data_IF_415753039783
#
_entry.id   IF_415753039783
#
_cell.length_a   1.000
_cell.length_b   1.000
_cell.length_c   1.000
_cell.angle_alpha   90.00
_cell.angle_beta   90.00
_cell.angle_gamma   90.00
#
_symmetry.space_group_name_H-M   'P 1'
#
loop_
_entity.id
_entity.type
_entity.pdbx_description
1 polymer ?
#
# COMPACT_ATOMS: atom_id res chain seq x y z
N UNK A 1 -8.66 -25.96 16.09
CA UNK A 1 -8.84 -24.91 15.22
C UNK A 1 -9.86 -24.12 15.44
N UNK A 2 -9.87 -22.75 16.08
CA UNK A 2 -10.84 -22.22 15.46
C UNK A 2 -11.24 -22.08 14.17
N UNK A 3 -12.67 -21.50 14.04
CA UNK A 3 -12.84 -21.72 12.54
C UNK A 3 -13.34 -19.87 12.17
N UNK A 4 -11.96 -19.22 11.95
CA UNK A 4 -11.68 -18.38 10.88
C UNK A 4 -12.74 -18.31 10.08
N UNK A 5 -14.40 -17.39 10.88
CA UNK A 5 -15.38 -16.98 10.26
C UNK A 5 -14.61 -16.40 8.81
N UNK A 6 -15.02 -16.78 7.64
CA UNK A 6 -15.08 -16.27 6.52
C UNK A 6 -15.01 -15.04 6.38
N UNK A 7 -14.45 -13.91 5.46
CA UNK A 7 -14.38 -12.65 5.46
C UNK A 7 -16.27 -12.55 4.83
N UNK A 8 -16.67 -11.88 5.73
CA UNK A 8 -18.49 -11.45 5.09
C UNK A 8 -18.54 -10.47 4.20
N UNK A 9 -17.69 -11.02 2.83
CA UNK A 9 -17.77 -10.16 2.01
C UNK A 9 -19.29 -9.61 1.78
N UNK A 10 -19.87 -10.89 1.56
CA UNK A 10 -21.18 -10.66 1.63
C UNK A 10 -22.04 -9.22 2.34
N UNK A 11 -21.63 -9.12 3.53
CA UNK A 11 -21.87 -8.06 4.41
C UNK A 11 -21.69 -6.51 3.49
N UNK A 12 -20.33 -6.75 3.13
CA UNK A 12 -19.88 -5.35 2.44
C UNK A 12 -20.52 -5.64 1.16
N UNK A 13 -20.22 -5.88 0.61
CA UNK A 13 -21.75 -5.99 -0.74
C UNK A 13 -22.60 -5.95 -0.69
N UNK A 14 -23.65 -5.99 -0.22
CA UNK A 14 -25.02 -6.23 0.67
C UNK A 14 -25.09 -4.11 1.19
N UNK A 15 -23.80 -3.76 1.76
CA UNK A 15 -24.15 -2.43 2.51
C UNK A 15 -23.84 -1.58 1.35
N UNK A 16 -22.75 -1.52 0.52
CA UNK A 16 -22.33 -1.18 -1.05
C UNK A 16 -23.83 -1.06 -1.75
N UNK A 17 -24.62 -2.44 -2.20
CA UNK A 17 -25.31 -2.37 -2.73
C UNK A 17 -26.56 -1.17 -2.33
N UNK A 18 -26.76 -1.83 -1.05
CA UNK A 18 -28.35 -0.87 -0.70
C UNK A 18 -27.86 0.86 -0.51
N UNK A 19 -26.14 1.41 -0.73
CA UNK A 19 -26.33 2.53 -0.18
C UNK A 19 -26.00 3.12 -1.84
N UNK A 20 -25.62 2.49 -2.84
CA UNK A 20 -25.33 2.77 -4.33
C UNK A 20 -26.01 1.72 -5.32
N UNK A 21 -27.28 1.49 -5.09
CA UNK A 21 -28.09 0.18 -5.93
C UNK A 21 -28.16 -0.06 -7.55
N UNK A 22 -27.37 1.15 -8.00
CA UNK A 22 -27.16 1.55 -9.35
C UNK A 22 -25.79 0.65 -9.97
N UNK A 23 -25.24 0.33 -9.10
CA UNK A 23 -23.64 0.29 -9.32
C UNK A 23 -23.40 -1.46 -9.65
N UNK A 24 -24.56 -2.41 -9.25
CA UNK A 24 -24.36 -4.13 -9.48
C UNK A 24 -22.91 -4.27 -8.84
N UNK A 25 -22.39 -4.16 -7.54
CA UNK A 25 -21.64 -4.64 -7.20
C UNK A 25 -21.07 -6.02 -6.63
N UNK A 26 -19.63 -5.91 -6.52
CA UNK A 26 -19.16 -7.33 -6.27
C UNK A 26 -18.17 -7.26 -5.43
N UNK A 27 -17.68 -8.54 -4.39
CA UNK A 27 -16.40 -8.37 -2.95
C UNK A 27 -16.25 -9.74 -3.47
N UNK A 28 -14.81 -9.68 -3.45
CA UNK A 28 -13.58 -10.37 -3.10
C UNK A 28 -12.72 -10.46 -2.00
N UNK A 29 -12.77 -11.79 -1.20
CA UNK A 29 -11.53 -11.93 -0.69
C UNK A 29 -10.17 -11.84 -1.10
N UNK A 30 -9.08 -11.02 -0.89
CA UNK A 30 -7.83 -11.08 -1.17
C UNK A 30 -7.16 -11.78 0.24
N UNK A 31 -6.89 -12.61 -0.33
CA UNK A 31 -6.46 -13.86 1.25
C UNK A 31 -5.50 -13.47 1.53
N UNK A 32 -4.67 -12.54 1.67
CA UNK A 32 -3.33 -11.92 2.08
C UNK A 32 -3.52 -11.07 3.57
N UNK A 33 -3.48 -12.04 4.96
CA UNK A 33 -3.69 -11.66 6.16
C UNK A 33 -2.75 -10.85 6.11
N UNK A 34 -2.64 -9.76 7.21
CA UNK A 34 -2.03 -8.66 7.29
C UNK A 34 -2.04 -8.46 9.10
N UNK A 35 -0.71 -7.76 9.31
CA UNK A 35 -0.18 -7.46 10.66
C UNK A 35 0.02 -5.93 10.34
N UNK A 36 -0.74 -5.65 11.65
CA UNK A 36 -0.36 -3.80 11.55
C UNK A 36 0.05 -3.87 13.26
N UNK A 37 1.26 -3.65 13.35
CA UNK A 37 1.76 -3.01 14.83
C UNK A 37 1.04 -1.85 15.29
N UNK A 38 0.88 -2.14 16.62
CA UNK A 38 0.06 -0.98 16.74
C UNK A 38 0.81 0.59 17.19
N UNK A 39 -0.33 1.44 16.44
CA UNK A 39 0.48 2.54 16.34
C UNK A 39 0.47 3.53 17.97
N UNK A 40 -0.98 3.02 18.25
CA UNK A 40 -1.13 4.12 19.97
C UNK A 40 -0.15 3.14 21.23
N UNK A 41 0.05 3.81 22.11
CA UNK A 41 0.07 3.35 22.73
C UNK A 41 -0.27 3.69 24.28
N UNK A 42 -0.28 2.23 25.49
CA UNK A 42 -1.66 2.84 25.77
C UNK A 42 -0.66 2.56 27.55
N UNK A 43 -0.83 2.88 28.64
CA UNK A 43 -0.66 2.83 29.99
C UNK A 43 -1.05 2.12 30.41
N UNK A 44 -0.89 1.64 31.92
CA UNK A 44 -1.53 -0.12 32.83
C UNK A 44 -2.86 0.36 32.57
N UNK A 45 -3.39 1.90 32.79
CA UNK A 45 -4.65 1.78 33.30
C UNK A 45 -5.62 1.34 32.13
N UNK A 46 -5.08 1.38 30.56
CA UNK A 46 -5.37 1.58 29.14
C UNK A 46 -5.88 3.08 28.78
N UNK A 47 -5.05 4.49 29.46
CA UNK A 47 -5.42 5.50 28.66
C UNK A 47 -4.48 5.16 27.58
N UNK A 48 -4.75 6.47 26.39
CA UNK A 48 -4.03 6.58 25.29
C UNK A 48 -2.69 7.42 26.06
N UNK A 49 -1.51 7.31 25.63
CA UNK A 49 -0.78 8.27 26.07
C UNK A 49 0.05 8.82 25.07
N UNK A 50 -0.15 7.67 23.44
CA UNK A 50 0.85 8.01 22.25
C UNK A 50 0.09 7.71 20.91
N UNK A 51 -0.77 8.52 20.34
CA UNK A 51 -1.18 8.09 18.80
C UNK A 51 0.19 7.58 17.74
N UNK A 52 1.17 7.94 18.17
CA UNK A 52 2.14 7.25 16.98
C UNK A 52 3.43 6.89 18.01
N UNK A 53 3.57 5.37 18.21
CA UNK A 53 4.64 4.21 18.95
C UNK A 53 5.99 5.21 18.54
N UNK A 54 5.97 5.28 17.18
CA UNK A 54 7.41 5.41 16.43
C UNK A 54 7.87 6.70 17.15
N UNK A 55 7.22 7.74 16.75
CA UNK A 55 7.77 9.14 17.33
C UNK A 55 8.04 9.51 18.94
N UNK A 56 7.42 8.42 19.74
CA UNK A 56 7.00 8.28 22.02
C UNK A 56 8.14 7.58 21.50
N UNK A 57 8.84 6.37 21.26
CA UNK A 57 10.10 5.85 21.39
C UNK A 57 11.47 6.75 20.60
N UNK A 58 11.35 6.99 19.94
CA UNK A 58 12.18 7.92 19.09
C UNK A 58 12.17 9.37 20.26
N UNK A 59 10.95 9.82 20.91
CA UNK A 59 11.13 10.98 22.30
C UNK A 59 11.87 10.28 23.18
N UNK A 60 11.71 8.65 23.85
CA UNK A 60 12.22 8.35 25.22
C UNK A 60 13.84 8.17 24.54
N UNK A 61 14.12 7.91 23.31
CA UNK A 61 15.58 7.41 23.18
C UNK A 61 16.05 8.90 23.39
N UNK A 62 15.76 9.70 22.47
CA UNK A 62 16.74 11.54 23.00
C UNK A 62 16.39 11.43 24.18
N UNK A 63 15.37 11.61 24.77
CA UNK A 63 15.58 11.63 26.28
C UNK A 63 16.46 10.84 27.28
N UNK A 64 16.85 9.59 26.82
CA UNK A 64 18.13 8.51 27.15
C UNK A 64 19.41 8.99 26.22
N UNK A 65 19.71 9.81 25.75
CA UNK A 65 20.65 10.16 25.28
C UNK A 65 21.07 8.94 24.41
N UNK A 66 20.82 8.36 23.70
CA UNK A 66 20.13 7.76 21.89
C UNK A 66 20.61 6.00 23.23
N UNK A 67 20.39 6.16 24.53
CA UNK A 67 20.71 4.37 25.25
C UNK A 67 19.43 3.42 25.85
N UNK A 68 19.41 2.36 24.80
CA UNK A 68 18.48 2.30 24.15
C UNK A 68 18.05 0.86 25.70
N UNK A 69 19.58 0.98 26.13
CA UNK A 69 19.26 0.02 27.62
C UNK A 69 18.36 0.75 28.84
N UNK A 70 18.88 2.01 28.54
CA UNK A 70 18.32 2.98 29.87
C UNK A 70 16.80 2.77 29.14
N UNK A 71 15.90 3.54 27.81
CA UNK A 71 14.93 3.01 27.65
C UNK A 71 14.17 2.18 28.24
N UNK A 72 14.75 0.75 28.22
CA UNK A 72 14.40 -0.30 28.34
C UNK A 72 13.93 -0.77 29.85
N UNK A 73 15.19 -0.13 30.59
CA UNK A 73 15.57 -0.33 32.40
C UNK A 73 14.42 0.81 33.00
N UNK A 74 14.26 1.53 32.64
CA UNK A 74 13.37 2.85 32.88
C UNK A 74 12.06 2.59 32.91
N UNK A 75 11.30 1.82 31.57
CA UNK A 75 10.20 1.68 30.69
C UNK A 75 9.53 -0.23 31.64
N UNK A 76 10.15 -0.81 31.33
CA UNK A 76 10.33 -2.27 31.64
C UNK A 76 8.88 -2.23 32.55
N UNK A 77 8.19 -3.54 32.19
CA UNK A 77 7.12 -3.61 34.24
C UNK A 77 5.85 -2.13 34.48
N UNK A 78 6.23 -1.15 33.73
CA UNK A 78 5.50 0.16 33.79
C UNK A 78 3.71 -0.71 33.29
N UNK A 79 3.90 -1.53 32.50
CA UNK A 79 2.45 -1.53 31.65
C UNK A 79 2.24 -1.47 30.48
N UNK A 80 2.74 -0.65 29.61
CA UNK A 80 2.36 0.00 28.39
C UNK A 80 2.39 -0.77 27.64
N UNK A 81 1.17 -1.14 26.43
CA UNK A 81 0.78 -1.86 25.96
C UNK A 81 0.55 -1.09 24.71
N UNK A 82 0.62 -1.82 23.41
CA UNK A 82 0.15 -1.58 21.74
C UNK A 82 -0.78 -2.61 21.31
N UNK A 83 -1.99 -2.37 20.80
CA UNK A 83 -2.46 -3.11 20.25
C UNK A 83 -2.06 -3.47 18.80
N UNK A 84 -1.95 -4.36 18.75
CA UNK A 84 -1.61 -5.11 17.10
C UNK A 84 -3.18 -5.68 16.03
N UNK A 85 -3.16 -5.36 15.43
CA UNK A 85 -4.27 -6.18 14.83
C UNK A 85 -4.20 -6.65 13.50
N UNK A 86 -5.12 -7.89 13.23
CA UNK A 86 -4.93 -8.15 12.25
C UNK A 86 -6.34 -8.36 11.34
N UNK A 87 -5.83 -8.17 10.36
CA UNK A 87 -6.84 -8.21 9.30
C UNK A 87 -6.79 -8.90 8.07
N UNK A 88 -7.74 -9.00 6.84
CA UNK A 88 -7.48 -9.34 5.89
C UNK A 88 -7.85 -7.74 4.91
N UNK A 89 -7.61 -8.32 3.51
CA UNK A 89 -7.95 -6.91 2.64
C UNK A 89 -9.13 -7.73 1.79
N UNK A 90 -10.09 -7.18 1.25
CA UNK A 90 -11.04 -7.22 0.47
C UNK A 90 -11.25 -6.37 -0.74
N UNK A 91 -11.62 -6.32 -1.47
CA UNK A 91 -11.70 -5.51 -3.01
C UNK A 91 -12.93 -6.23 -3.40
N UNK A 92 -13.81 -4.88 -3.31
CA UNK A 92 -15.37 -4.55 -3.75
C UNK A 92 -15.26 -3.35 -4.82
N UNK A 93 -16.09 -3.98 -5.99
CA UNK A 93 -15.59 -3.03 -7.56
C UNK A 93 -17.30 -3.45 -7.93
N UNK A 94 -17.30 -2.15 -8.95
CA UNK A 94 -18.34 -1.87 -9.81
C UNK A 94 -18.15 -1.41 -11.25
N UNK A 95 -18.57 -1.91 -12.06
CA UNK A 95 -18.78 -1.06 -13.47
C UNK A 95 -19.31 0.13 -13.43
N UNK A 96 -18.67 0.77 -14.25
CA UNK A 96 -19.50 2.25 -14.06
C UNK A 96 -19.52 2.83 -15.88
N UNK A 97 -18.59 1.82 -16.60
CA UNK A 97 -19.20 2.21 -18.35
C UNK A 97 -19.03 0.84 -18.74
N UNK A 98 -18.80 1.07 -19.71
CA UNK A 98 -18.91 -0.10 -21.42
C UNK A 98 -17.20 -0.29 -21.49
N UNK A 99 -16.19 0.40 -20.91
CA UNK A 99 -14.99 -0.27 -21.31
C UNK A 99 -14.52 -1.12 -20.18
N UNK A 100 -13.42 -2.02 -20.47
CA UNK A 100 -12.74 -2.93 -19.45
C UNK A 100 -12.62 -2.07 -17.69
N UNK A 101 -11.79 -1.05 -18.04
CA UNK A 101 -11.15 -0.29 -17.33
C UNK A 101 -12.38 0.94 -16.39
N UNK A 102 -13.49 0.79 -17.23
CA UNK A 102 -14.44 1.47 -16.42
C UNK A 102 -14.84 0.86 -15.42
N UNK A 103 -14.21 0.91 -14.47
CA UNK A 103 -14.07 0.03 -13.12
C UNK A 103 -13.81 1.13 -12.02
N UNK A 104 -15.42 1.14 -11.05
CA UNK A 104 -15.03 1.85 -9.40
C UNK A 104 -14.43 0.54 -8.78
N UNK A 105 -13.35 0.82 -7.86
CA UNK A 105 -12.86 -0.66 -7.00
C UNK A 105 -12.21 0.23 -5.62
N UNK A 106 -13.01 -0.41 -4.93
CA UNK A 106 -12.43 0.08 -2.95
C UNK A 106 -12.03 -1.20 -2.92
N UNK A 107 -10.83 -0.97 -2.45
CA UNK A 107 -10.11 -1.54 -1.22
C UNK A 107 -9.89 -1.74 0.32
N UNK A 108 -10.65 -2.16 1.01
CA UNK A 108 -10.82 -2.10 2.74
C UNK A 108 -9.46 -3.14 3.14
N UNK A 109 -9.49 -2.98 4.13
CA UNK A 109 -8.89 -3.91 5.76
C UNK A 109 -10.22 -4.08 5.90
N UNK A 110 -10.55 -5.70 6.26
CA UNK A 110 -11.27 -5.98 7.68
C UNK A 110 -10.43 -6.82 8.72
N UNK A 111 -10.95 -5.93 9.91
CA UNK A 111 -10.08 -5.99 10.64
C UNK A 111 -10.47 -7.32 11.77
N UNK A 112 -9.87 -8.70 12.14
CA UNK A 112 -10.49 -9.89 12.75
C UNK A 112 -10.04 -10.23 13.83
N UNK A 113 -8.92 -9.80 14.13
CA UNK A 113 -8.03 -9.73 15.53
C UNK A 113 -7.64 -8.66 15.82
N UNK A 114 -7.20 -8.90 17.06
CA UNK A 114 -6.21 -7.85 17.78
C UNK A 114 -5.85 -8.20 19.08
N UNK A 115 -4.66 -8.00 19.42
CA UNK A 115 -3.70 -8.03 20.99
C UNK A 115 -3.25 -7.73 21.27
N UNK A 116 -3.71 -7.39 23.10
CA UNK A 116 -2.38 -6.52 23.76
C UNK A 116 -1.07 -6.83 23.54
N UNK A 117 0.11 -5.97 23.46
CA UNK A 117 1.51 -6.65 23.42
C UNK A 117 1.97 -5.12 24.69
N UNK A 118 2.77 -5.81 25.27
CA UNK A 118 3.61 -5.21 25.91
C UNK A 118 4.96 -4.46 25.17
N UNK A 119 5.21 -3.21 25.39
CA UNK A 119 6.42 -1.95 24.69
C UNK A 119 7.33 -2.59 25.04
N UNK A 120 7.63 -2.96 26.57
CA UNK A 120 8.75 -3.47 27.33
C UNK A 120 8.73 -4.60 27.64
N UNK A 121 7.92 -5.57 27.71
CA UNK A 121 7.90 -6.61 28.33
C UNK A 121 8.38 -7.64 27.51
N UNK A 122 9.04 -7.48 26.79
CA UNK A 122 9.69 -8.51 26.13
C UNK A 122 11.32 -8.36 26.22
N UNK A 123 12.57 -9.22 25.75
CA UNK A 123 13.22 -9.58 25.77
C UNK A 123 14.13 -8.48 25.73
N UNK A 124 15.26 -7.91 26.22
CA UNK A 124 16.07 -6.45 26.65
C UNK A 124 16.87 -6.45 24.85
N UNK A 125 16.01 -5.13 24.38
CA UNK A 125 16.71 -4.95 23.13
C UNK A 125 18.17 -4.47 23.15
N UNK A 126 18.31 -4.63 21.87
CA UNK A 126 20.45 -5.04 21.69
C UNK A 126 20.82 -3.68 20.59
N UNK A 127 19.39 -3.19 19.85
CA UNK A 127 19.59 -2.58 18.78
C UNK A 127 18.29 -1.70 18.53
N UNK A 128 18.57 -0.51 18.19
CA UNK A 128 17.05 0.37 17.94
C UNK A 128 16.14 -0.59 17.51
N UNK A 129 16.44 -1.60 16.02
CA UNK A 129 15.22 -2.51 15.69
C UNK A 129 14.35 -3.37 16.40
N UNK A 130 14.93 -3.53 17.52
CA UNK A 130 14.48 -4.61 18.55
C UNK A 130 13.69 -3.72 19.47
N UNK A 131 13.64 -2.12 19.47
CA UNK A 131 12.65 -1.49 20.15
C UNK A 131 11.43 -1.32 19.47
N UNK A 132 11.67 -0.97 18.10
CA UNK A 132 10.44 -0.11 17.28
C UNK A 132 9.74 -1.71 16.76
N UNK A 133 10.72 -2.76 16.96
CA UNK A 133 9.91 -4.41 15.96
C UNK A 133 9.96 -5.11 17.30
N UNK A 134 9.78 -4.85 18.72
CA UNK A 134 9.96 -6.40 19.51
C UNK A 134 9.23 -7.92 18.99
N UNK A 135 10.19 -8.90 18.87
CA UNK A 135 10.22 -9.86 18.31
C UNK A 135 9.87 -10.83 19.09
N UNK A 136 8.85 -11.05 19.51
CA UNK A 136 7.78 -11.60 20.65
C UNK A 136 6.58 -12.45 20.52
N UNK A 137 6.05 -12.15 19.07
CA UNK A 137 4.67 -12.60 18.67
C UNK A 137 4.11 -14.05 19.17
N UNK A 138 4.81 -14.97 20.35
CA UNK A 138 4.61 -16.61 20.32
C UNK A 138 3.70 -16.19 21.50
N UNK A 139 3.45 -15.44 22.47
CA UNK A 139 2.85 -15.58 23.84
C UNK A 139 1.53 -15.17 23.78
N UNK A 140 1.10 -14.55 23.06
CA UNK A 140 -0.53 -13.53 23.20
C UNK A 140 -1.35 -13.83 22.25
N UNK A 141 -2.46 -14.63 22.58
CA UNK A 141 -3.39 -15.30 21.80
C UNK A 141 -4.12 -13.68 21.32
N UNK A 142 -4.84 -13.83 19.54
CA UNK A 142 -5.69 -13.41 19.20
C UNK A 142 -6.60 -13.57 19.76
N UNK A 143 -7.29 -12.09 19.80
CA UNK A 143 -9.07 -11.95 20.42
C UNK A 143 -9.36 -11.47 18.97
N UNK A 144 -11.06 -12.13 18.71
CA UNK A 144 -11.75 -11.01 17.74
C UNK A 144 -12.36 -9.64 18.50
N UNK A 145 -12.19 -8.60 17.50
CA UNK A 145 -12.89 -7.77 18.01
C UNK A 145 -13.90 -7.45 18.48
N UNK A 146 -14.29 -6.79 19.22
CA UNK A 146 -15.62 -6.41 19.57
C UNK A 146 -16.33 -6.01 18.77
N UNK A 147 -16.43 -5.49 17.42
CA UNK A 147 -17.14 -5.53 16.35
C UNK A 147 -16.07 -5.64 15.09
N UNK A 148 -17.04 -5.89 14.18
CA UNK A 148 -16.66 -6.66 12.56
C UNK A 148 -16.59 -5.05 12.64
N UNK A 149 -15.07 -4.32 11.94
CA UNK A 149 -14.92 -3.28 11.23
C UNK A 149 -14.27 -3.27 9.68
N UNK A 150 -14.74 -2.70 9.04
CA UNK A 150 -13.72 -2.59 7.72
C UNK A 150 -13.12 -1.02 7.64
N UNK A 151 -11.75 -0.59 7.31
CA UNK A 151 -10.99 0.25 7.21
C UNK A 151 -10.52 0.68 5.50
N UNK A 152 -11.70 2.12 5.01
CA UNK A 152 -11.30 2.24 3.45
C UNK A 152 -10.04 2.66 3.60
N UNK A 153 -9.33 1.50 2.50
CA UNK A 153 -7.70 1.98 1.78
C UNK A 153 -7.64 2.99 0.99
N UNK A 154 -8.59 2.41 0.51
CA UNK A 154 -8.10 2.84 -1.37
C UNK A 154 -9.45 3.30 -2.00
N UNK A 155 -9.78 4.17 -2.81
CA UNK A 155 -10.81 3.93 -4.08
C UNK A 155 -10.19 4.24 -4.68
N UNK A 156 -10.44 3.71 -6.26
CA UNK A 156 -9.86 3.97 -7.62
C UNK A 156 -10.67 3.92 -8.42
N UNK A 157 -10.48 4.49 -9.52
CA UNK A 157 -11.53 4.38 -10.82
C UNK A 157 -10.26 3.97 -11.71
N UNK A 158 -10.16 3.11 -12.05
CA UNK A 158 -9.21 2.22 -12.82
C UNK A 158 -8.94 3.13 -14.21
N UNK A 159 -10.07 3.93 -15.11
CA UNK A 159 -9.50 4.25 -16.30
C UNK A 159 -8.57 5.89 -15.61
N UNK A 160 -9.06 6.36 -14.82
CA UNK A 160 -8.31 7.68 -14.20
C UNK A 160 -6.93 7.30 -14.03
N UNK A 161 -6.97 6.42 -12.92
CA UNK A 161 -5.51 5.97 -12.86
C UNK A 161 -4.61 5.55 -13.77
N UNK A 162 -5.11 5.22 -15.17
CA UNK A 162 -4.51 4.41 -15.97
C UNK A 162 -4.18 5.80 -17.13
N UNK A 163 -4.69 7.04 -17.60
CA UNK A 163 -4.49 7.99 -17.54
C UNK A 163 -3.21 8.56 -16.70
N UNK A 164 -3.57 8.55 -15.22
CA UNK A 164 -2.56 9.57 -15.29
C UNK A 164 -1.36 8.73 -15.14
N UNK A 165 -1.06 7.61 -14.97
CA UNK A 165 0.08 6.22 -15.57
C UNK A 165 0.99 6.81 -16.98
N UNK A 166 -0.08 6.45 -17.26
CA UNK A 166 0.55 7.26 -19.03
C UNK A 166 0.88 8.97 -19.00
N UNK A 167 0.21 9.45 -18.51
CA UNK A 167 0.87 11.12 -18.59
C UNK A 167 2.13 11.39 -17.80
N UNK A 168 2.47 10.14 -16.48
CA UNK A 168 3.34 10.32 -16.14
C UNK A 168 4.55 9.76 -16.94
N UNK A 169 4.41 8.27 -17.53
CA UNK A 169 5.35 7.96 -18.49
C UNK A 169 5.92 8.41 -19.39
N UNK A 170 4.69 8.79 -20.03
CA UNK A 170 4.94 10.45 -21.43
C UNK A 170 5.97 11.21 -20.92
N UNK A 171 5.85 11.92 -19.64
CA UNK A 171 6.70 12.89 -19.46
C UNK A 171 8.16 12.35 -19.12
N UNK A 172 8.09 11.26 -18.33
CA UNK A 172 9.45 10.39 -18.32
C UNK A 172 10.09 10.14 -19.45
N UNK A 173 9.23 9.54 -20.37
CA UNK A 173 9.77 8.84 -21.74
C UNK A 173 10.61 10.20 -22.48
N UNK A 174 9.62 11.58 -22.41
CA UNK A 174 10.29 12.57 -23.42
C UNK A 174 11.85 12.94 -22.96
N UNK A 175 11.90 13.01 -21.01
CA UNK A 175 13.22 13.58 -20.01
C UNK A 175 13.77 12.44 -20.72
N UNK A 176 13.86 11.28 -20.93
CA UNK A 176 14.72 10.26 -21.27
C UNK A 176 15.27 11.03 -22.34
N UNK A 177 14.54 10.83 -23.28
CA UNK A 177 14.68 11.27 -24.70
C UNK A 177 15.72 12.66 -25.07
N UNK A 178 15.58 13.26 -24.26
CA UNK A 178 16.36 14.81 -24.14
C UNK A 178 17.96 15.03 -23.26
N UNK A 179 17.86 14.13 -22.19
CA UNK A 179 18.61 13.98 -21.51
C UNK A 179 19.58 12.53 -21.80
N UNK A 180 19.05 11.50 -22.36
CA UNK A 180 20.06 10.32 -22.18
C UNK A 180 21.03 9.98 -23.84
N UNK A 181 22.13 9.62 -23.52
CA UNK A 181 22.26 8.50 -24.66
C UNK A 181 22.85 7.43 -24.16
N UNK A 182 22.87 6.47 -25.21
CA UNK A 182 23.49 5.22 -25.64
C UNK A 182 24.30 5.11 -26.03
N UNK A 183 25.45 3.82 -25.57
CA UNK A 183 26.62 3.94 -26.34
C UNK A 183 26.23 2.39 -26.49
N UNK A 184 26.64 2.08 -28.57
CA UNK A 184 26.84 0.57 -28.82
C UNK A 184 27.46 0.58 -29.42
N UNK A 185 27.86 -0.61 -28.97
CA UNK A 185 29.06 -1.54 -29.13
C UNK A 185 29.19 -2.62 -30.46
N UNK A 186 29.57 -2.75 -31.09
CA UNK A 186 29.40 -4.07 -32.32
C UNK A 186 30.39 -5.19 -31.67
N UNK A 187 29.71 -6.12 -31.53
CA UNK A 187 30.11 -7.45 -31.10
C UNK A 187 30.00 -8.15 -32.34
N UNK A 188 31.36 -8.77 -32.94
CA UNK A 188 31.60 -9.91 -33.60
C UNK A 188 31.85 -10.93 -33.29
N UNK A 189 30.82 -12.12 -33.49
CA UNK A 189 30.93 -13.61 -32.98
C UNK A 189 31.90 -14.30 -33.60
N UNK A 190 32.32 -13.63 -34.88
CA UNK A 190 33.19 -14.52 -35.84
C UNK A 190 35.15 -14.90 -35.73
N UNK A 191 35.20 -14.19 -34.30
CA UNK A 191 37.16 -14.20 -34.05
C UNK A 191 37.48 -13.37 -34.43
N UNK A 192 36.74 -12.29 -35.15
CA UNK A 192 37.73 -11.47 -35.95
C UNK A 192 38.74 -10.21 -35.08
N UNK A 193 37.95 -10.28 -33.74
CA UNK A 193 38.88 -9.48 -32.73
C UNK A 193 38.73 -8.14 -32.61
N UNK A 194 38.74 -7.14 -33.83
CA UNK A 194 38.39 -6.10 -34.03
C UNK A 194 36.16 -5.64 -34.18
N UNK A 195 36.22 -5.25 -32.72
CA UNK A 195 34.89 -4.42 -32.43
C UNK A 195 35.69 -2.56 -33.01
N UNK A 196 33.68 -2.23 -33.63
CA UNK A 196 34.29 -0.81 -33.62
C UNK A 196 34.21 -0.05 -32.68
N UNK A 197 35.10 1.04 -32.12
CA UNK A 197 34.58 1.69 -30.62
C UNK A 197 33.36 2.38 -30.35
N UNK A 198 32.93 2.58 -29.24
CA UNK A 198 31.62 2.23 -29.03
C UNK A 198 30.85 3.74 -29.45
N UNK A 199 30.11 3.60 -30.17
CA UNK A 199 29.46 4.73 -30.41
C UNK A 199 28.51 5.33 -29.99
N UNK A 200 27.99 6.96 -29.37
CA UNK A 200 27.60 7.42 -28.49
C UNK A 200 26.17 7.75 -29.79
N UNK A 201 24.92 7.16 -29.34
CA UNK A 201 23.63 7.45 -29.97
C UNK A 201 22.72 8.26 -29.03
N UNK A 202 21.39 8.73 -29.77
CA UNK A 202 20.06 8.86 -29.10
C UNK A 202 19.36 7.94 -28.80
N UNK A 203 18.40 7.77 -28.12
CA UNK A 203 17.54 7.13 -27.50
C UNK A 203 16.76 6.72 -28.88
N UNK A 204 16.56 7.46 -29.50
CA UNK A 204 15.50 7.47 -30.88
C UNK A 204 16.26 6.62 -31.49
N UNK A 205 17.51 6.99 -32.28
CA UNK A 205 18.44 6.71 -33.15
C UNK A 205 18.27 5.00 -32.61
N UNK A 206 18.20 4.49 -31.64
CA UNK A 206 18.48 2.98 -30.95
C UNK A 206 16.99 2.17 -31.28
N UNK A 207 16.22 3.29 -30.56
CA UNK A 207 14.49 2.96 -30.47
C UNK A 207 13.65 3.87 -31.31
N UNK A 208 13.42 3.91 -32.37
CA UNK A 208 12.49 5.29 -33.13
C UNK A 208 11.25 5.12 -32.27
N UNK A 209 10.74 3.52 -31.67
CA UNK A 209 9.01 3.45 -31.20
C UNK A 209 9.10 4.02 -29.78
N UNK A 210 10.47 4.10 -29.12
CA UNK A 210 10.40 4.30 -27.81
C UNK A 210 9.17 5.18 -27.04
N UNK A 211 8.93 6.56 -27.72
CA UNK A 211 7.91 7.44 -27.00
C UNK A 211 6.37 6.76 -27.59
N UNK A 212 6.35 5.78 -28.81
CA UNK A 212 4.94 5.25 -28.56
C UNK A 212 4.39 4.36 -28.31
N UNK A 213 5.32 3.71 -27.39
CA UNK A 213 5.27 2.26 -26.47
C UNK A 213 4.39 2.14 -25.71
N UNK A 214 2.91 0.99 -25.65
CA UNK A 214 2.20 1.28 -24.87
C UNK A 214 2.59 1.32 -23.50
N UNK A 215 1.89 2.01 -22.19
CA UNK A 215 2.43 1.46 -21.28
C UNK A 215 2.02 -0.28 -20.76
N UNK A 216 2.50 -0.73 -19.80
CA UNK A 216 2.07 -1.97 -19.34
C UNK A 216 0.68 -2.49 -18.65
N UNK A 217 0.16 -1.64 -18.15
CA UNK A 217 -0.93 -1.56 -17.49
C UNK A 217 -2.08 -1.41 -19.14
N UNK A 218 -1.72 -0.33 -19.78
CA UNK A 218 -2.87 -0.31 -21.30
C UNK A 218 -2.98 -0.95 -21.61
N UNK A 219 -1.52 -2.33 -22.12
CA UNK A 219 -1.58 -3.12 -22.76
C UNK A 219 -2.26 -4.69 -22.30
N UNK A 220 -2.25 -4.21 -20.97
CA UNK A 220 -3.15 -5.49 -19.87
C UNK A 220 -4.65 -5.08 -20.51
N UNK A 221 -5.20 -3.94 -20.42
CA UNK A 221 -6.46 -3.78 -20.87
C UNK A 221 -6.70 -3.97 -22.36
N UNK A 222 -6.23 -3.67 -22.95
CA UNK A 222 -6.06 -3.54 -24.43
C UNK A 222 -6.54 -5.10 -25.02
N UNK A 223 -5.29 -5.90 -24.46
CA UNK A 223 -5.17 -7.18 -24.60
C UNK A 223 -6.66 -8.26 -23.89
N UNK A 224 -6.96 -7.41 -23.06
CA UNK A 224 -8.09 -7.80 -22.61
C UNK A 224 -9.49 -7.77 -23.51
N UNK A 225 -9.42 -7.00 -23.58
CA UNK A 225 -10.78 -6.51 -24.52
C UNK A 225 -10.62 -6.88 -25.85
N UNK A 226 -9.48 -7.10 -26.35
CA UNK A 226 -9.16 -7.74 -27.98
C UNK A 226 -9.24 -9.49 -27.27
N UNK A 227 -9.52 -9.69 -26.07
CA UNK A 227 -9.55 -11.46 -25.92
C UNK A 227 -10.74 -12.00 -25.93
N UNK A 228 -11.21 -13.04 -26.03
CA UNK A 228 -12.25 -14.06 -26.23
C UNK A 228 -13.32 -13.29 -24.91
N UNK A 229 -12.47 -13.35 -24.12
CA UNK A 229 -12.78 -12.98 -22.74
C UNK A 229 -13.27 -11.23 -22.53
N UNK A 230 -13.03 -10.36 -23.34
CA UNK A 230 -13.17 -9.36 -23.22
C UNK A 230 -14.79 -8.98 -23.50
N UNK A 231 -15.52 -9.69 -23.85
CA UNK A 231 -17.10 -9.50 -23.52
C UNK A 231 -17.83 -9.42 -22.09
N UNK A 232 -16.77 -10.09 -21.65
CA UNK A 232 -17.16 -9.78 -19.69
C UNK A 232 -16.38 -8.53 -19.15
N UNK A 233 -16.96 -8.32 -18.15
CA UNK A 233 -16.13 -6.84 -17.17
C UNK A 233 -14.80 -7.69 -16.42
N UNK A 234 -13.70 -7.17 -16.89
CA UNK A 234 -12.13 -7.20 -16.31
C UNK A 234 -12.18 -7.70 -14.67
N UNK A 235 -13.39 -6.55 -14.10
CA UNK A 235 -13.67 -7.26 -12.93
C UNK A 235 -14.57 -8.79 -12.43
N UNK A 236 -14.65 -9.28 -13.74
CA UNK A 236 -14.99 -10.29 -13.04
C UNK A 236 -14.17 -11.72 -12.93
N UNK A 237 -12.63 -10.97 -13.11
CA UNK A 237 -11.73 -12.07 -13.00
C UNK A 237 -10.35 -11.19 -12.18
N UNK A 238 -10.45 -10.09 -12.08
CA UNK A 238 -9.41 -9.31 -12.12
C UNK A 238 -9.81 -8.08 -10.63
N UNK A 239 -8.88 -8.03 -9.96
CA UNK A 239 -8.62 -6.44 -9.40
C UNK A 239 -7.42 -6.03 -9.12
N UNK A 240 -7.14 -4.87 -9.06
CA UNK A 240 -6.09 -3.76 -9.57
C UNK A 240 -6.05 -3.21 -8.10
N UNK A 241 -4.23 -3.77 -7.67
CA UNK A 241 -3.68 -3.65 -6.75
C UNK A 241 -3.27 -2.12 -6.87
N UNK A 242 -3.61 -1.13 -7.28
CA UNK A 242 -2.96 -0.15 -7.55
C UNK A 242 -2.21 0.65 -6.48
N UNK A 243 -1.16 1.15 -7.21
CA UNK A 243 0.42 1.76 -6.43
C UNK A 243 0.00 3.26 -6.99
N UNK A 244 0.49 4.07 -5.61
CA UNK A 244 0.29 5.52 -6.34
C UNK A 244 1.73 6.04 -4.81
N UNK A 245 2.63 5.92 -5.26
CA UNK A 245 3.74 6.73 -4.62
C UNK A 245 5.20 7.62 -5.07
N UNK A 246 5.09 7.82 -4.05
CA UNK A 246 6.62 9.16 -4.49
C UNK A 246 8.12 8.20 -3.85
N UNK A 247 8.76 7.56 -4.99
CA UNK A 247 9.85 7.21 -5.13
C UNK A 247 11.13 8.37 -5.74
N UNK A 248 12.26 8.79 -4.65
CA UNK A 248 13.69 9.62 -5.10
C UNK A 248 13.49 10.85 -5.65
N UNK A 249 11.91 11.34 -5.45
CA UNK A 249 11.26 12.58 -6.29
C UNK A 249 10.30 12.01 -7.07
N UNK A 250 10.45 11.08 -7.63
CA UNK A 250 9.37 10.91 -8.63
C UNK A 250 8.42 10.17 -8.41
N UNK A 251 6.61 10.81 -8.68
CA UNK A 251 5.67 10.33 -8.46
C UNK A 251 5.73 8.62 -9.60
N UNK A 252 4.84 7.37 -9.32
CA UNK A 252 4.96 6.38 -9.92
C UNK A 252 3.77 5.98 -9.35
N UNK A 253 2.47 6.07 -10.29
CA UNK A 253 1.37 5.14 -10.97
C UNK A 253 1.27 4.20 -11.22
N UNK A 254 0.46 3.24 -11.40
CA UNK A 254 0.58 1.88 -11.76
C UNK A 254 -0.67 1.12 -11.27
N UNK A 255 -0.83 0.05 -11.54
CA UNK A 255 -1.34 -1.21 -10.46
C UNK A 255 -0.89 -2.91 -11.30
N UNK A 256 -1.14 -3.59 -10.34
CA UNK A 256 -0.85 -5.18 -10.43
C UNK A 256 -2.25 -5.72 -10.76
N UNK A 257 -2.49 -6.58 -11.66
CA UNK A 257 -3.90 -7.13 -11.67
C UNK A 257 -3.72 -8.51 -10.92
N UNK A 258 -4.83 -8.78 -9.90
CA UNK A 258 -4.70 -9.77 -8.91
C UNK A 258 -5.50 -10.51 -9.25
N UNK A 259 -5.69 -12.11 -9.94
CA UNK A 259 -6.50 -12.96 -9.82
C UNK A 259 -7.70 -13.20 -9.06
N UNK A 260 -8.88 -12.80 -8.88
CA UNK A 260 -9.94 -13.05 -8.19
C UNK A 260 -10.69 -14.15 -8.00
N UNK A 261 -11.36 -14.93 -6.77
CA UNK A 261 -11.70 -16.10 -6.59
C UNK A 261 -13.01 -15.24 -5.91
N UNK A 262 -13.87 -15.08 -6.70
CA UNK A 262 -14.96 -14.57 -6.80
C UNK A 262 -15.94 -15.90 -5.76
N UNK A 263 -16.71 -15.12 -4.69
CA UNK A 263 -17.63 -16.39 -4.05
C UNK A 263 -18.59 -16.05 -5.28
N UNK A 264 -19.43 -17.47 -5.64
CA UNK A 264 -20.07 -17.09 -7.04
C UNK A 264 -21.48 -16.53 -6.88
N UNK A 265 -21.91 -15.06 -7.81
CA UNK A 265 -23.92 -14.93 -7.34
C UNK A 265 -24.02 -16.38 -6.86
N UNK A 266 -24.96 -16.21 -5.71
CA UNK A 266 -25.95 -17.10 -5.11
C UNK A 266 -27.27 -16.42 -6.30
N UNK A 267 -27.60 -17.43 -7.48
CA UNK A 267 -28.55 -17.08 -8.42
C UNK A 267 -29.70 -17.63 -7.53
N UNK A 268 -30.34 -17.08 -6.82
CA UNK A 268 -31.73 -17.72 -5.95
C UNK A 268 -32.54 -18.74 -6.88
N UNK A 269 -32.84 -19.47 -6.05
CA UNK A 269 -34.22 -20.08 -5.83
C UNK A 269 -35.06 -19.64 -5.07
N UNK A 270 -36.29 -18.46 -5.02
CA UNK A 270 -37.13 -18.50 -4.07
C UNK A 270 -37.51 -19.16 -3.04
N UNK A 271 -36.55 -18.96 -2.08
CA UNK A 271 -36.85 -20.29 -0.75
C UNK A 271 -36.80 -18.98 0.16
N UNK A 272 -37.87 -18.98 1.41
CA UNK A 272 -38.24 -17.76 2.18
C UNK A 272 -36.62 -17.80 3.55
N UNK A 273 -36.29 -16.37 3.02
CA UNK A 273 -35.56 -15.97 4.42
C UNK A 273 -36.09 -15.94 5.36
N UNK A 274 -35.55 -16.71 6.49
CA UNK A 274 -36.60 -16.09 7.82
C UNK A 274 -36.38 -14.70 8.55
N UNK A 275 -37.38 -14.40 7.95
CA UNK A 275 -37.15 -13.35 8.75
C UNK A 275 -36.88 -12.60 10.19
N UNK A 276 -35.91 -12.80 10.50
CA UNK A 276 -35.47 -12.94 11.81
C UNK A 276 -34.36 -12.69 12.34
N UNK A 277 -32.99 -12.29 11.70
CA UNK A 277 -31.74 -11.47 12.15
C UNK A 277 -31.56 -10.41 11.34
N UNK A 278 -31.85 -9.68 12.17
CA UNK A 278 -31.34 -7.85 12.12
C UNK A 278 -29.81 -8.02 12.14
N UNK A 279 -29.31 -7.41 10.56
CA UNK A 279 -27.69 -7.22 10.67
C UNK A 279 -27.40 -5.88 12.37
N UNK A 280 -26.44 -6.84 12.96
CA UNK A 280 -25.91 -6.13 13.84
C UNK A 280 -25.85 -4.52 13.29
N UNK A 281 -26.73 -3.38 14.49
CA UNK A 281 -26.34 -2.08 13.90
C UNK A 281 -25.10 -1.73 13.49
N UNK A 282 -24.85 -0.76 12.29
CA UNK A 282 -23.95 -0.15 12.11
C UNK A 282 -22.54 -0.69 11.52
N UNK A 283 -22.53 -0.53 10.17
CA UNK A 283 -21.35 -0.71 8.99
C UNK A 283 -20.27 0.73 9.70
N UNK A 284 -18.96 1.10 9.93
CA UNK A 284 -18.38 2.06 10.25
C UNK A 284 -17.39 2.39 9.29
N UNK A 285 -17.84 2.70 7.96
CA UNK A 285 -16.46 3.19 7.25
C UNK A 285 -15.54 4.71 7.87
N UNK A 286 -14.65 3.59 8.41
CA UNK A 286 -13.39 4.57 9.02
C UNK A 286 -12.39 5.14 7.87
N UNK A 287 -12.09 6.39 7.84
CA UNK A 287 -10.64 6.50 7.09
C UNK A 287 -9.40 6.70 7.49
N UNK A 288 -8.60 6.08 7.18
CA UNK A 288 -7.04 6.33 7.45
C UNK A 288 -6.87 6.96 6.55
N UNK A 289 -6.41 8.46 6.90
CA UNK A 289 -5.58 9.13 6.05
C UNK A 289 -3.64 8.71 6.73
N UNK A 290 -3.19 7.93 5.62
CA UNK A 290 -2.00 8.40 5.39
C UNK A 290 -1.53 9.20 5.04
N UNK A 291 -0.81 10.05 6.38
CA UNK A 291 -0.18 11.42 6.02
C UNK A 291 1.31 10.97 4.77
N UNK A 292 1.08 12.27 3.45
CA UNK A 292 1.90 11.87 2.63
C UNK A 292 3.04 12.32 3.86
N UNK A 293 4.36 11.06 3.38
CA UNK A 293 5.59 11.56 3.78
C UNK A 293 6.06 13.19 3.21
N UNK A 294 6.77 13.17 4.73
CA UNK A 294 7.17 14.75 4.94
C UNK A 294 8.59 14.93 3.84
N UNK A 295 8.40 15.58 2.90
CA UNK A 295 9.94 16.32 1.75
C UNK A 295 10.63 16.12 2.91
N UNK A 296 12.11 15.44 2.84
CA UNK A 296 13.36 15.98 3.71
C UNK A 296 13.74 17.44 2.79
N UNK A 297 13.41 18.10 3.16
CA UNK A 297 14.41 19.57 3.10
C UNK A 297 15.62 19.29 3.10
N UNK A 298 16.98 19.14 2.09
CA UNK A 298 18.28 19.28 1.89
C UNK A 298 18.95 20.50 2.57
N UNK A 299 19.97 21.15 3.51
CA UNK A 299 20.15 22.26 4.06
C UNK A 299 21.11 22.50 2.97
N UNK A 300 20.91 23.76 2.29
CA UNK A 300 21.66 23.98 1.03
C UNK A 300 23.30 24.43 2.09
N UNK A 301 24.69 23.64 1.22
CA UNK A 301 25.76 24.07 1.88
C UNK A 301 26.28 25.85 1.34
N UNK A 302 26.11 26.26 2.51
CA UNK A 302 26.66 27.75 2.02
C UNK A 302 28.01 27.66 2.45
N UNK A 303 29.07 27.81 1.16
CA UNK A 303 30.29 28.57 1.37
C UNK A 303 30.77 29.60 2.37
N UNK A 304 31.58 29.43 3.30
CA UNK A 304 32.04 30.64 4.08
C UNK A 304 32.30 31.99 3.07
N UNK A 305 32.29 32.86 4.17
CA UNK A 305 33.42 34.04 3.64
C UNK A 305 35.12 34.14 3.97
N UNK A 306 35.33 34.34 3.53
CA UNK A 306 36.88 34.77 3.48
C UNK A 306 37.10 35.55 4.61
N UNK A 307 38.62 35.86 5.52
CA UNK A 307 38.67 36.31 6.20
C UNK A 307 39.98 37.00 5.83
N UNK A 308 40.07 38.94 5.64
CA UNK A 308 41.03 39.58 5.58
C UNK A 308 40.83 40.80 6.59
N UNK A 309 41.85 41.02 7.48
CA UNK A 309 42.22 42.17 7.87
C UNK A 309 41.75 42.84 9.18
N UNK A 310 42.06 42.26 10.23
CA UNK A 310 43.50 43.48 10.93
C UNK A 310 43.07 44.83 10.71
N UNK A 311 43.10 45.72 11.72
CA UNK A 311 44.44 46.08 13.17
C UNK A 311 43.98 46.66 13.58
N UNK A 312 44.42 47.28 15.12
CA UNK A 312 44.80 48.24 15.40
C UNK A 312 44.47 50.04 14.73
N UNK A 313 44.22 50.51 15.70
CA UNK A 313 43.84 52.30 16.03
C UNK A 313 42.44 52.69 15.22
#
# INVERSE_FOLDING_TARGET
>A
MPIVEIPNIDVLREALTARYPDLGWRAADYTETWFCPGQRVFDAAGNAIAEDRKAWLEGLLKTAGGHIGTVWELHRGKGFATVEEEGHTVFAGAAIGPRPEDVVEIKVDWIVGARAEGVFDTWRPTEERDLFSPCSHEQVAWVPPARQRYELRRMNVIARTLEQAEQLEQARRREVVRTHKVWVSEVYTDGSGRGHAPQEKSVLEVDPDYLSRALRERRFVDDWQASSAGTTPMLNHWAFDVSDYEYQGERNVGFTPRPLTWAEPVDGPTGAVRRDDRPPHGLVLSRRLRKPGRAVGNPGRGRGPASAENCAA
#
